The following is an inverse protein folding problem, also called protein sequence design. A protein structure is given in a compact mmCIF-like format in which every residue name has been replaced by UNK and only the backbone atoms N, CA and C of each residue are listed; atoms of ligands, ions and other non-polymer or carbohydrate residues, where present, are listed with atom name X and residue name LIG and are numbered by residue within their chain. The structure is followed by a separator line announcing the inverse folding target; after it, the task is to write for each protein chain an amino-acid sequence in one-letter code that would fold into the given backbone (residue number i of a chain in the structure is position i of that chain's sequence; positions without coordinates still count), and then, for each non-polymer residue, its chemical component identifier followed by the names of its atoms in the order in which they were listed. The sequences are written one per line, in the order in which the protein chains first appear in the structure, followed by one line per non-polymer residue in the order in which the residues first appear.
data_IF_671483053890
#
_entry.id   IF_671483053890
#
_cell.length_a   1.000
_cell.length_b   1.000
_cell.length_c   1.000
_cell.angle_alpha   90.00
_cell.angle_beta   90.00
_cell.angle_gamma   90.00
#
_symmetry.space_group_name_H-M   'P 1'
#
loop_
_entity.id
_entity.type
_entity.pdbx_description
1 polymer ?
#
# COMPACT_ATOMS: atom_id res chain seq x y z
N UNK A 1 -0.79 14.36 6.90
CA UNK A 1 -2.66 14.52 6.39
C UNK A 1 -2.57 15.65 5.18
N UNK A 2 -1.30 16.65 5.44
CA UNK A 2 -2.40 17.73 4.41
C UNK A 2 -1.50 17.30 2.98
N UNK A 3 -0.16 16.83 2.72
CA UNK A 3 0.63 15.95 1.72
C UNK A 3 -0.28 15.49 0.90
N UNK A 4 -1.38 14.33 1.33
CA UNK A 4 -1.98 13.39 0.67
C UNK A 4 -3.22 13.55 -0.06
N UNK A 5 -3.66 14.75 0.56
CA UNK A 5 -4.79 15.72 0.29
C UNK A 5 -4.35 16.52 -0.90
N UNK A 6 -3.32 17.40 -0.87
CA UNK A 6 -2.36 18.28 -1.73
C UNK A 6 -2.17 17.11 -2.94
N UNK A 7 -1.86 16.24 -3.15
CA UNK A 7 -1.32 15.06 -4.08
C UNK A 7 -2.61 14.57 -4.57
N UNK A 8 -3.71 14.69 -4.23
CA UNK A 8 -4.99 14.36 -4.74
C UNK A 8 -5.81 15.29 -5.85
N UNK A 9 -5.93 16.23 -4.91
CA UNK A 9 -5.87 17.59 -5.77
C UNK A 9 -5.29 17.89 -6.97
N UNK A 10 -3.72 17.49 -6.95
CA UNK A 10 -3.06 17.69 -8.02
C UNK A 10 -3.27 16.70 -9.09
N UNK A 11 -3.84 15.06 -8.78
CA UNK A 11 -4.11 14.00 -9.63
C UNK A 11 -5.30 14.59 -10.08
N UNK A 12 -6.22 15.29 -9.32
CA UNK A 12 -7.58 15.32 -10.06
C UNK A 12 -7.23 16.59 -11.43
N UNK A 13 -6.58 17.90 -10.91
CA UNK A 13 -6.29 18.96 -11.58
C UNK A 13 -5.75 18.25 -12.99
N UNK A 14 -4.40 17.61 -12.87
CA UNK A 14 -4.16 16.60 -14.65
C UNK A 14 -5.06 15.65 -14.85
N UNK A 15 -6.09 15.31 -14.51
CA UNK A 15 -7.14 14.25 -15.02
C UNK A 15 -8.22 15.47 -15.92
N UNK A 16 -8.75 17.09 -15.25
CA UNK A 16 -9.70 17.86 -15.94
C UNK A 16 -8.28 18.07 -16.76
N UNK A 17 -7.37 18.59 -16.54
CA UNK A 17 -6.18 19.22 -17.80
C UNK A 17 -6.26 17.95 -18.96
N UNK A 18 -5.94 17.15 -18.67
CA UNK A 18 -6.09 16.06 -19.69
C UNK A 18 -7.28 15.59 -20.50
N UNK A 19 -8.60 15.61 -20.21
CA UNK A 19 -9.99 15.74 -20.66
C UNK A 19 -10.10 17.05 -21.81
N UNK A 20 -9.84 18.06 -21.16
CA UNK A 20 -9.93 19.24 -22.19
C UNK A 20 -8.94 19.02 -22.86
N UNK A 21 -7.69 18.61 -22.92
CA UNK A 21 -6.80 18.42 -24.15
C UNK A 21 -7.11 17.24 -24.64
N UNK A 22 -7.96 16.10 -24.44
CA UNK A 22 -8.34 14.82 -25.22
C UNK A 22 -9.31 15.57 -26.26
N UNK A 23 -10.25 16.24 -25.23
CA UNK A 23 -11.46 17.21 -26.40
C UNK A 23 -10.63 18.05 -27.32
N UNK A 24 -9.79 18.89 -27.03
CA UNK A 24 -9.14 19.63 -28.22
C UNK A 24 -8.45 18.51 -29.19
N UNK A 25 -7.88 17.71 -28.56
CA UNK A 25 -7.39 16.65 -30.01
C UNK A 25 -8.43 15.87 -30.63
N UNK A 26 -9.80 15.50 -30.24
CA UNK A 26 -10.85 14.77 -30.64
C UNK A 26 -11.62 16.16 -31.86
N UNK A 27 -11.42 16.99 -31.45
CA UNK A 27 -12.46 18.37 -32.22
C UNK A 27 -11.10 18.63 -33.11
N UNK A 28 -10.12 18.18 -33.00
CA UNK A 28 -8.78 19.08 -34.13
C UNK A 28 -8.66 18.06 -35.22
N UNK A 29 -9.51 16.52 -34.69
CA UNK A 29 -8.78 15.01 -36.11
C UNK A 29 -10.06 14.76 -36.33
N UNK A 30 -11.41 15.41 -37.03
CA UNK A 30 -12.11 15.31 -38.19
C UNK A 30 -11.20 15.84 -39.35
N UNK A 31 -10.23 15.23 -39.66
CA UNK A 31 -8.79 15.88 -40.28
C UNK A 31 -8.68 15.69 -41.44
N UNK A 32 -10.03 14.62 -42.48
CA UNK A 32 -9.92 15.05 -43.77
C UNK A 32 -9.88 16.16 -44.49
N UNK A 33 -10.27 17.20 -43.69
CA UNK A 33 -10.87 18.37 -44.53
C UNK A 33 -10.06 19.42 -43.91
N UNK A 34 -8.84 19.13 -42.62
CA UNK A 34 -8.40 20.30 -41.88
C UNK A 34 -6.67 20.84 -42.76
N UNK A 35 -7.05 22.32 -42.29
CA UNK A 35 -5.77 23.19 -43.05
C UNK A 35 -4.44 22.28 -41.90
N UNK A 36 -3.43 22.83 -42.69
CA UNK A 36 -2.14 22.74 -42.08
C UNK A 36 -1.87 23.22 -40.30
N UNK A 37 -2.51 23.98 -39.91
CA UNK A 37 -2.29 24.75 -38.81
C UNK A 37 -2.90 23.72 -38.00
N UNK A 38 -4.16 23.61 -38.33
CA UNK A 38 -5.31 22.34 -37.57
C UNK A 38 -4.93 20.76 -37.35
N UNK A 39 -3.89 20.38 -38.11
CA UNK A 39 -3.33 19.05 -38.27
C UNK A 39 -2.21 19.42 -37.31
N UNK A 40 -1.11 20.54 -37.29
CA UNK A 40 0.04 20.11 -36.09
C UNK A 40 -0.45 20.69 -34.97
N UNK A 41 -1.74 21.47 -34.80
CA UNK A 41 -1.93 22.00 -33.30
C UNK A 41 -2.61 20.21 -32.54
N UNK A 42 -3.47 19.45 -33.42
CA UNK A 42 -3.69 18.42 -33.15
C UNK A 42 -2.68 17.34 -32.50
N UNK A 43 -1.38 17.80 -33.15
CA UNK A 43 -0.29 16.94 -33.06
C UNK A 43 0.47 17.24 -31.95
N UNK A 44 0.34 18.27 -31.64
CA UNK A 44 1.14 19.07 -30.43
C UNK A 44 0.03 19.00 -29.38
N UNK A 45 -1.29 18.50 -29.36
CA UNK A 45 -2.18 18.26 -28.15
C UNK A 45 -2.16 16.86 -28.21
N UNK A 46 -2.12 16.00 -28.54
CA UNK A 46 -1.44 14.28 -28.88
C UNK A 46 -0.43 14.25 -27.65
N UNK A 47 0.73 14.94 -28.61
CA UNK A 47 2.29 14.88 -27.65
C UNK A 47 1.85 15.51 -26.21
N UNK A 48 0.93 16.25 -26.10
CA UNK A 48 0.93 17.04 -24.45
C UNK A 48 0.39 15.97 -24.09
N UNK A 49 -0.93 15.07 -24.57
CA UNK A 49 -1.60 14.58 -24.08
C UNK A 49 -0.94 13.08 -23.17
N UNK A 50 0.10 12.31 -24.69
CA UNK A 50 1.12 11.53 -24.13
C UNK A 50 1.35 11.65 -22.84
N UNK A 51 2.36 13.14 -23.09
CA UNK A 51 3.15 13.04 -21.49
C UNK A 51 2.25 13.35 -20.32
N UNK A 52 1.14 13.76 -20.25
CA UNK A 52 0.10 13.53 -18.90
C UNK A 52 -0.09 12.21 -18.53
N UNK A 53 -0.48 11.81 -19.50
CA UNK A 53 -0.46 10.19 -19.50
C UNK A 53 0.48 9.49 -18.84
N UNK A 54 1.61 9.02 -19.42
CA UNK A 54 2.89 8.78 -18.83
C UNK A 54 2.95 8.84 -17.33
N UNK A 55 2.92 10.53 -17.38
CA UNK A 55 3.15 11.52 -15.71
C UNK A 55 2.56 10.67 -14.82
N UNK A 56 1.27 9.96 -14.94
CA UNK A 56 0.17 9.86 -14.49
C UNK A 56 -0.11 8.32 -14.08
N UNK A 57 0.69 7.24 -14.99
CA UNK A 57 1.07 6.09 -14.65
C UNK A 57 2.17 5.57 -13.85
N UNK A 58 3.37 7.14 -14.42
CA UNK A 58 4.24 7.05 -13.53
C UNK A 58 4.06 7.51 -11.69
N UNK A 59 2.94 8.48 -11.39
CA UNK A 59 2.61 8.77 -10.39
C UNK A 59 2.29 7.62 -9.64
N UNK A 60 1.12 6.88 -10.35
CA UNK A 60 0.26 5.64 -9.77
C UNK A 60 1.23 4.54 -9.49
N UNK A 61 2.46 4.28 -10.36
CA UNK A 61 3.25 2.97 -10.38
C UNK A 61 3.72 3.44 -8.71
N UNK A 62 4.31 4.79 -8.45
CA UNK A 62 4.99 4.83 -7.55
C UNK A 62 4.18 5.08 -6.29
N UNK A 63 2.94 5.05 -6.35
CA UNK A 63 2.37 4.79 -5.38
C UNK A 63 1.71 3.53 -4.99
N UNK A 64 1.80 2.95 -5.71
CA UNK A 64 1.78 1.83 -5.71
C UNK A 64 3.06 0.81 -4.82
N UNK A 65 4.11 1.16 -5.31
CA UNK A 65 5.00 0.64 -4.82
C UNK A 65 5.11 0.91 -3.27
N UNK A 66 4.66 2.14 -2.99
CA UNK A 66 5.28 2.41 -1.33
C UNK A 66 3.72 1.54 -1.10
N UNK A 67 2.56 1.46 -1.46
CA UNK A 67 1.48 0.77 -0.59
C UNK A 67 2.02 -0.91 -0.98
N UNK A 68 2.62 -1.55 -1.56
CA UNK A 68 3.45 -2.81 -1.41
C UNK A 68 4.76 -2.72 -0.39
N UNK A 69 4.61 -1.86 -0.15
CA UNK A 69 6.29 -1.68 1.13
C UNK A 69 5.22 -1.49 2.20
N UNK A 70 4.42 -0.80 2.27
CA UNK A 70 3.61 -0.71 3.91
C UNK A 70 3.41 -2.28 4.14
N UNK A 71 2.66 -2.78 3.23
CA UNK A 71 1.89 -4.16 3.01
C UNK A 71 3.09 -4.89 3.65
N UNK A 72 4.32 -4.66 3.00
CA UNK A 72 5.33 -5.93 3.55
C UNK A 72 5.84 -5.83 4.62
N UNK A 73 6.18 -4.55 5.41
CA UNK A 73 6.08 -4.07 6.46
C UNK A 73 5.15 -4.34 7.78
N UNK A 74 3.58 -4.76 7.29
CA UNK A 74 2.73 -4.79 7.90
C UNK A 74 2.97 -6.78 8.42
N UNK A 75 3.24 -7.32 7.41
CA UNK A 75 3.34 -8.50 7.55
C UNK A 75 4.67 -8.99 8.24
N UNK A 76 5.65 -8.07 8.07
CA UNK A 76 6.78 -8.55 9.38
C UNK A 76 6.31 -8.34 10.35
N UNK A 77 5.27 -7.08 10.89
CA UNK A 77 4.44 -6.85 12.13
C UNK A 77 3.98 -7.93 12.34
N UNK A 78 3.46 -8.36 11.71
CA UNK A 78 2.35 -9.68 12.02
C UNK A 78 3.53 -10.79 12.19
N UNK A 79 4.39 -11.34 12.01
CA UNK A 79 5.39 -12.38 12.12
C UNK A 79 6.32 -12.06 13.40
N UNK A 80 6.58 -10.81 13.36
CA UNK A 80 6.73 -10.85 14.94
C UNK A 80 5.96 -10.43 16.26
N UNK A 81 4.84 -9.75 16.00
CA UNK A 81 3.85 -10.00 16.90
C UNK A 81 3.36 -12.07 17.12
N UNK A 82 2.82 -12.62 16.10
CA UNK A 82 2.98 -14.48 16.58
C UNK A 82 4.00 -14.44 16.95
N UNK A 83 5.80 -14.57 16.79
CA UNK A 83 6.06 -14.71 17.64
C UNK A 83 6.48 -14.53 19.11
N UNK A 84 5.88 -13.34 19.73
CA UNK A 84 5.90 -12.46 20.97
C UNK A 84 4.99 -13.56 21.72
N UNK A 85 3.99 -14.19 20.72
CA UNK A 85 2.84 -14.38 21.75
C UNK A 85 2.90 -16.57 21.49
N UNK A 86 4.02 -16.93 20.63
CA UNK A 86 4.60 -17.85 21.00
C UNK A 86 5.34 -17.98 22.50
N UNK A 87 6.38 -17.12 21.97
CA UNK A 87 7.58 -16.76 23.23
C UNK A 87 7.07 -17.01 24.64
N UNK A 88 5.77 -16.18 24.82
CA UNK A 88 5.30 -15.41 25.80
C UNK A 88 4.01 -16.90 26.71
N UNK A 89 3.90 -17.43 24.93
CA UNK A 89 3.22 -19.32 25.48
C UNK A 89 4.02 -20.17 26.20
N UNK A 90 5.34 -19.97 25.68
CA UNK A 90 6.40 -21.22 26.26
C UNK A 90 6.22 -20.38 27.39
N UNK A 91 6.34 -19.29 28.10
CA UNK A 91 6.94 -18.69 29.45
C UNK A 91 5.65 -19.13 30.41
N UNK A 92 4.43 -18.63 29.53
CA UNK A 92 3.25 -19.36 30.38
C UNK A 92 3.11 -20.64 30.84
N UNK A 93 3.45 -21.34 29.97
CA UNK A 93 3.17 -22.59 30.21
C UNK A 93 4.70 -23.39 31.16
N UNK A 94 5.66 -22.69 31.33
CA UNK A 94 6.66 -23.01 31.91
C UNK A 94 6.40 -22.20 33.40
N UNK A 95 5.43 -21.59 33.82
CA UNK A 95 5.10 -20.94 35.02
C UNK A 95 3.74 -21.53 35.29
N UNK A 96 3.05 -22.29 34.62
CA UNK A 96 1.83 -22.98 35.17
C UNK A 96 2.29 -24.76 35.49
N UNK A 97 3.56 -24.93 35.00
CA UNK A 97 4.24 -26.31 35.39
C UNK A 97 4.89 -25.69 37.05
N UNK A 98 5.51 -24.55 36.72
CA UNK A 98 6.63 -24.07 38.22
C UNK A 98 5.66 -24.49 39.32
N UNK A 99 4.05 -23.78 39.44
CA UNK A 99 3.50 -23.77 40.06
C UNK A 99 2.37 -24.78 40.25
N UNK A 100 2.20 -25.83 39.24
CA UNK A 100 1.72 -27.29 39.36
C UNK A 100 2.68 -27.94 40.34
N UNK A 101 4.02 -28.10 40.03
CA UNK A 101 4.88 -28.83 40.85
C UNK A 101 5.60 -27.90 42.38
N UNK A 102 5.36 -26.85 42.37
CA UNK A 102 5.09 -26.36 43.54
C UNK A 102 3.96 -26.72 44.40
N UNK A 103 2.69 -26.52 44.04
CA UNK A 103 1.32 -26.89 44.68
C UNK A 103 1.61 -28.92 45.37
N UNK A 104 2.12 -29.59 44.28
CA UNK A 104 2.45 -30.74 44.75
C UNK A 104 3.30 -30.65 45.71
N UNK A 105 4.53 -30.20 45.83
CA UNK A 105 5.63 -29.84 47.34
C UNK A 105 4.52 -29.69 47.98
N UNK A 106 2.81 -28.72 48.03
CA UNK A 106 2.55 -28.45 49.71
C UNK A 106 1.92 -29.61 50.45
N UNK A 107 1.85 -30.73 49.90
CA UNK A 107 1.42 -31.71 51.17
C UNK A 107 2.75 -31.60 52.41
N UNK A 108 3.62 -30.80 52.29
CA UNK A 108 5.05 -30.81 53.09
C UNK A 108 4.57 -29.30 54.27
N UNK A 109 3.65 -28.20 54.00
CA UNK A 109 3.39 -27.50 54.38
C UNK A 109 2.89 -27.45 56.20
N UNK A 110 2.34 -28.35 55.91
CA UNK A 110 2.22 -29.03 57.53
C UNK A 110 3.74 -29.15 58.22
N UNK A 111 4.55 -29.15 57.80
CA UNK A 111 5.94 -29.47 58.16
C UNK A 111 7.42 -28.94 58.15
N UNK A 112 6.57 -27.33 58.04
CA UNK A 112 7.42 -26.21 58.38
C UNK A 112 7.74 -25.99 59.25
N UNK A 113 8.94 -26.04 59.67
CA UNK A 113 9.40 -26.34 61.16
C UNK A 113 9.84 -24.79 61.97
N UNK A 114 9.61 -23.38 60.81
CA UNK A 114 10.67 -22.50 60.91
C UNK A 114 9.85 -20.98 60.34
N UNK A 115 9.30 -20.17 60.60
CA UNK A 115 8.61 -18.90 60.90
C UNK A 115 9.40 -18.27 59.52
N UNK A 116 10.28 -18.57 59.36
CA UNK A 116 11.40 -17.94 58.41
C UNK A 116 11.15 -18.51 56.83
N UNK A 117 11.10 -19.96 56.89
CA UNK A 117 11.14 -20.73 56.15
C UNK A 117 9.24 -20.63 54.89
N UNK A 118 8.29 -20.17 55.99
CA UNK A 118 7.39 -19.99 55.55
C UNK A 118 6.88 -18.67 54.94
N UNK A 119 8.00 -17.55 55.63
CA UNK A 119 7.77 -16.38 55.14
C UNK A 119 9.00 -16.21 53.20
N UNK A 120 9.46 -16.74 53.53
CA UNK A 120 10.66 -17.04 51.99
C UNK A 120 9.75 -17.49 51.23
N UNK A 121 8.92 -18.18 51.81
CA UNK A 121 8.05 -19.32 50.46
C UNK A 121 6.64 -18.54 50.02
N UNK A 122 6.58 -17.35 51.05
CA UNK A 122 4.84 -16.79 50.87
C UNK A 122 5.41 -15.62 49.67
N UNK A 123 6.79 -14.94 50.00
CA UNK A 123 7.69 -14.27 49.10
C UNK A 123 8.37 -14.47 47.75
N UNK A 124 8.36 -16.09 47.88
CA UNK A 124 8.50 -16.46 46.55
C UNK A 124 7.42 -16.84 45.64
N UNK A 125 6.37 -17.12 46.44
CA UNK A 125 5.11 -17.40 45.45
C UNK A 125 4.54 -15.93 45.24
N UNK A 126 4.39 -14.75 46.00
CA UNK A 126 3.81 -13.29 45.71
C UNK A 126 4.89 -13.23 44.08
N UNK A 127 6.23 -13.61 44.27
CA UNK A 127 7.60 -12.65 42.78
C UNK A 127 6.65 -13.82 42.02
N UNK A 128 6.48 -15.02 41.77
CA UNK A 128 6.14 -16.28 41.09
C UNK A 128 4.28 -15.50 40.29
N UNK A 129 3.04 -14.95 41.33
CA UNK A 129 2.04 -14.60 40.90
C UNK A 129 2.49 -13.17 40.49
N UNK A 130 3.27 -12.25 40.83
CA UNK A 130 3.10 -10.80 39.95
C UNK A 130 3.95 -11.09 38.44
N UNK A 131 5.11 -12.45 38.80
CA UNK A 131 5.92 -11.97 37.25
C UNK A 131 4.73 -12.63 36.44
N UNK A 132 3.92 -14.18 36.59
CA UNK A 132 2.26 -14.21 36.40
C UNK A 132 2.17 -13.36 35.78
N UNK A 133 0.88 -12.39 36.41
CA UNK A 133 0.49 -10.99 35.89
C UNK A 133 1.14 -10.49 34.79
N UNK A 134 2.35 -9.70 34.54
CA UNK A 134 3.21 -9.03 33.46
C UNK A 134 3.32 -10.29 32.84
N UNK A 135 3.75 -11.62 32.25
CA UNK A 135 3.63 -12.14 31.08
C UNK A 135 2.28 -12.25 30.64
N UNK A 136 1.36 -12.81 31.18
CA UNK A 136 -0.35 -12.69 31.11
C UNK A 136 -0.19 -11.13 30.13
N UNK A 137 -0.37 -9.90 30.90
CA UNK A 137 -0.53 -8.31 30.33
C UNK A 137 0.66 -8.16 28.92
N UNK A 138 1.38 -8.79 28.87
CA UNK A 138 2.16 -8.97 28.03
C UNK A 138 2.01 -10.18 26.57
N UNK A 139 1.20 -11.10 27.06
CA UNK A 139 0.29 -12.24 26.13
C UNK A 139 -0.53 -11.32 25.36
N UNK A 140 -1.99 -10.31 26.28
CA UNK A 140 -2.65 -9.77 25.93
C UNK A 140 -2.23 -8.70 25.36
N UNK A 141 -1.07 -7.64 25.14
CA UNK A 141 -0.44 -6.94 24.31
C UNK A 141 0.14 -7.54 23.31
N UNK A 142 0.57 -8.43 23.19
CA UNK A 142 1.04 -9.13 21.89
C UNK A 142 -0.11 -9.37 20.90
N UNK A 143 -1.05 -10.11 21.71
CA UNK A 143 -2.65 -10.43 20.85
C UNK A 143 -3.25 -9.24 20.31
N UNK A 144 -3.35 -8.30 20.89
CA UNK A 144 -4.00 -7.04 20.49
C UNK A 144 -3.09 -6.51 19.29
N UNK A 145 -1.94 -5.91 19.67
CA UNK A 145 -1.15 -5.93 18.19
C UNK A 145 -0.97 -6.88 17.08
N UNK A 146 -0.88 -8.25 17.26
CA UNK A 146 -1.46 -8.60 16.30
C UNK A 146 -2.73 -8.89 15.79
N UNK A 147 -3.88 -8.46 16.44
CA UNK A 147 -5.55 -8.08 15.33
C UNK A 147 -5.26 -6.75 15.03
N UNK A 148 -4.92 -5.74 15.74
CA UNK A 148 -4.75 -4.61 15.29
C UNK A 148 -4.23 -4.18 13.88
N UNK A 149 -2.68 -5.01 13.45
CA UNK A 149 -1.53 -5.66 12.35
C UNK A 149 -3.08 -6.05 11.38
N UNK A 150 -3.23 -7.26 11.49
CA UNK A 150 -4.14 -8.15 10.89
C UNK A 150 -5.19 -6.81 10.01
N UNK A 151 -5.65 -5.66 10.84
CA UNK A 151 -6.80 -4.88 10.30
C UNK A 151 -5.97 -4.35 9.28
N UNK A 152 -4.88 -3.75 9.96
CA UNK A 152 -4.24 -2.87 9.21
C UNK A 152 -3.54 -3.33 7.69
N UNK A 153 -3.33 -5.25 7.60
CA UNK A 153 -2.78 -5.54 6.65
C UNK A 153 -4.06 -5.75 5.79
N UNK A 154 -5.71 -5.81 5.86
CA UNK A 154 -6.15 -6.33 5.08
C UNK A 154 -6.60 -4.75 4.59
N UNK A 155 -6.53 -3.56 5.48
CA UNK A 155 -7.29 -2.38 4.13
C UNK A 155 -5.47 -1.85 3.49
N UNK A 156 -4.21 -2.42 3.63
CA UNK A 156 -2.81 -2.17 2.82
C UNK A 156 -3.17 -3.23 2.11
N UNK A 157 -4.04 -4.54 1.72
CA UNK A 157 -4.10 -4.98 0.46
C UNK A 157 -5.34 -4.36 -0.32
N UNK A 158 -6.28 -3.84 0.19
CA UNK A 158 -7.21 -3.29 -0.18
C UNK A 158 -7.14 -1.89 -1.36
N UNK A 159 -5.63 -1.54 -0.52
CA UNK A 159 -5.39 -0.30 -1.11
C UNK A 159 -4.28 -0.71 -2.36
N UNK A 160 -3.74 -1.39 -2.11
CA UNK A 160 -2.58 -2.28 -3.48
C UNK A 160 -3.55 -2.68 -4.61
N UNK A 161 -4.98 -3.30 -4.35
CA UNK A 161 -5.45 -3.97 -5.49
C UNK A 161 -6.03 -2.94 -5.81
N UNK A 162 -6.78 -1.74 -5.37
CA UNK A 162 -7.44 -0.49 -6.17
C UNK A 162 -5.87 0.40 -7.04
N UNK A 163 -4.76 0.43 -6.24
CA UNK A 163 -3.77 1.48 -7.31
C UNK A 163 -3.56 0.43 -8.27
N UNK A 164 -3.75 -1.24 -8.13
CA UNK A 164 -3.22 -2.00 -9.67
C UNK A 164 -4.37 -1.46 -10.81
N UNK A 165 -5.36 -1.83 -10.08
CA UNK A 165 -6.85 -1.38 -10.75
C UNK A 165 -6.70 0.44 -11.64
N UNK A 166 -5.97 0.97 -10.93
CA UNK A 166 -5.98 2.77 -11.56
C UNK A 166 -4.51 2.31 -12.08
N UNK A 167 -3.54 1.75 -12.22
CA UNK A 167 -2.48 1.42 -12.91
C UNK A 167 -3.01 0.80 -14.45
N UNK A 168 -3.78 -0.26 -14.31
CA UNK A 168 -4.31 -0.74 -15.67
C UNK A 168 -5.25 0.42 -16.54
N UNK A 169 -6.29 0.95 -15.63
CA UNK A 169 -6.64 1.73 -16.41
C UNK A 169 -5.81 3.48 -16.96
N UNK A 170 -4.81 3.62 -16.24
CA UNK A 170 -3.92 4.64 -17.12
C UNK A 170 -2.95 3.94 -18.01
N UNK A 171 -3.09 2.95 -18.09
CA UNK A 171 -2.50 2.15 -19.12
C UNK A 171 -2.88 1.96 -20.16
N UNK A 172 -4.34 1.89 -20.00
CA UNK A 172 -5.13 1.74 -21.24
C UNK A 172 -5.57 2.57 -21.60
N UNK A 173 -5.73 4.10 -21.33
CA UNK A 173 -5.44 5.31 -21.27
C UNK A 173 -4.53 5.43 -22.26
N UNK A 174 -3.22 5.65 -22.02
CA UNK A 174 -1.74 5.92 -22.56
C UNK A 174 -2.14 5.10 -24.06
N UNK A 175 -2.27 3.90 -23.86
CA UNK A 175 -2.85 3.31 -25.36
C UNK A 175 -3.13 3.79 -25.88
N UNK A 176 -4.84 4.53 -25.96
CA UNK A 176 -5.87 5.16 -26.52
C UNK A 176 -4.91 6.42 -26.99
N UNK A 177 -4.35 7.59 -26.06
CA UNK A 177 -3.76 8.47 -26.82
C UNK A 177 -2.53 8.19 -27.46
N UNK A 178 -2.03 7.19 -27.39
CA UNK A 178 -0.62 6.79 -28.67
C UNK A 178 -1.30 6.33 -29.67
N UNK A 179 -2.38 6.11 -29.48
CA UNK A 179 -3.21 5.81 -31.10
C UNK A 179 -4.00 6.83 -31.30
N UNK A 180 -4.29 8.05 -31.04
CA UNK A 180 -4.88 9.20 -31.34
C UNK A 180 -3.43 10.06 -32.30
N UNK A 181 -2.13 9.99 -31.08
CA UNK A 181 -0.64 10.33 -31.71
C UNK A 181 -0.77 9.87 -32.81
N UNK A 182 -0.48 8.51 -32.90
CA UNK A 182 -0.31 8.08 -34.40
C UNK A 182 -0.71 7.88 -35.41
N UNK A 183 -2.56 8.36 -35.45
CA UNK A 183 -3.38 9.19 -36.50
C UNK A 183 -2.86 10.82 -36.90
N UNK A 184 -2.42 11.25 -35.80
CA UNK A 184 -2.59 12.39 -36.36
C UNK A 184 -1.19 12.51 -36.78
N UNK A 185 -0.15 11.73 -36.61
CA UNK A 185 1.19 11.47 -37.75
C UNK A 185 1.19 11.22 -38.41
N UNK A 186 0.00 10.16 -39.03
CA UNK A 186 0.43 9.73 -40.40
C UNK A 186 -1.09 11.04 -41.11
N UNK A 187 -2.11 11.24 -40.29
CA UNK A 187 -2.41 12.53 -41.02
C UNK A 187 -1.51 13.94 -41.58
N UNK A 188 -0.47 14.08 -41.08
CA UNK A 188 0.81 15.06 -41.41
C UNK A 188 1.42 14.32 -42.40
N UNK A 189 2.20 13.18 -42.20
CA UNK A 189 2.70 12.47 -42.92
C UNK A 189 2.22 12.63 -44.71
N UNK A 190 1.20 11.97 -44.58
CA UNK A 190 -0.07 12.32 -45.82
C UNK A 190 -0.36 13.72 -46.69
N UNK A 191 -0.55 14.40 -45.61
CA UNK A 191 -0.38 16.21 -46.05
C UNK A 191 1.21 16.85 -46.78
N UNK A 192 2.40 16.22 -46.31
CA UNK A 192 3.59 16.23 -46.82
C UNK A 192 3.57 15.70 -48.19
N UNK A 193 3.35 14.52 -48.52
CA UNK A 193 3.42 13.84 -49.55
C UNK A 193 2.10 14.74 -50.60
N UNK A 194 1.31 14.90 -50.20
CA UNK A 194 0.30 16.20 -50.79
C UNK A 194 0.94 17.20 -51.73
N UNK A 195 2.00 18.00 -50.73
CA UNK A 195 2.52 19.03 -51.01
C UNK A 195 3.67 18.95 -51.50
N UNK A 196 4.39 17.78 -51.56
CA UNK A 196 5.47 17.47 -52.31
C UNK A 196 5.06 17.28 -53.54
N UNK A 197 4.10 16.48 -54.07
CA UNK A 197 3.48 16.44 -55.21
C UNK A 197 3.23 17.47 -56.47
N UNK A 198 2.21 18.61 -55.02
CA UNK A 198 2.02 19.74 -55.51
C UNK A 198 3.03 21.04 -55.79
N UNK A 199 4.64 20.42 -55.24
CA UNK A 199 5.64 21.49 -55.48
C UNK A 199 6.39 20.87 -57.04
N UNK A 200 5.96 19.30 -57.16
CA UNK A 200 7.14 18.21 -58.32
C UNK A 200 6.37 18.67 -60.08
N UNK A 201 4.83 19.27 -59.71
CA UNK A 201 4.05 19.75 -60.61
C UNK A 201 4.83 21.07 -61.14
#
# INVERSE_FOLDING_TARGET
PASAQESVEDARQLREDAREAELRARTALDVLEAEWEDIETAFQAADELVQLAEGRAIAVQSQLELAELRLRQTEVGIAWAEYDKELVGEQLTELAIQEYLGLQSDDSVLGTRNMNEAMTRNTVLDVVQGAGYDVIDTARSAADRGEELREQAELDIAEVERLEADLQAERAELEAVLSVRAKARDALDARLDEWEDIIDE
#
